data_IF_038493482441
#
_entry.id   IF_038493482441
#
_cell.length_a   1.000
_cell.length_b   1.000
_cell.length_c   1.000
_cell.angle_alpha   90.00
_cell.angle_beta   90.00
_cell.angle_gamma   90.00
#
_symmetry.space_group_name_H-M   'P 1'
#
loop_
_entity.id
_entity.type
_entity.pdbx_description
1 polymer ?
#
# COMPACT_ATOMS: atom_id res chain seq x y z
N UNK A 1 -6.74 -28.12 15.99
CA UNK A 1 -7.51 -27.11 15.13
C UNK A 1 -7.52 -25.66 16.13
N UNK A 2 -6.55 -24.82 15.72
CA UNK A 2 -6.21 -23.80 16.49
C UNK A 2 -7.02 -22.59 16.16
N UNK A 3 -7.86 -21.96 16.65
CA UNK A 3 -9.23 -20.76 16.33
C UNK A 3 -8.51 -19.58 17.17
N UNK A 4 -8.12 -18.46 16.53
CA UNK A 4 -8.02 -16.98 16.87
C UNK A 4 -9.40 -16.35 17.13
N UNK A 5 -9.41 -16.06 17.87
CA UNK A 5 -11.26 -15.18 17.64
C UNK A 5 -10.83 -13.94 18.40
N UNK A 6 -10.45 -13.14 17.56
CA UNK A 6 -10.54 -11.44 17.45
C UNK A 6 -11.59 -10.95 17.60
N UNK A 7 -11.84 -10.59 19.43
CA UNK A 7 -13.52 -9.52 19.09
C UNK A 7 -13.13 -8.69 18.84
N UNK A 8 -13.99 -7.69 17.71
CA UNK A 8 -14.05 -6.51 17.74
C UNK A 8 -14.45 -5.45 18.50
N UNK A 9 -14.13 -4.72 19.23
CA UNK A 9 -14.70 -3.99 19.88
C UNK A 9 -14.35 -2.55 19.29
N UNK A 10 -15.67 -1.29 19.31
CA UNK A 10 -14.61 -0.20 19.30
C UNK A 10 -13.81 0.73 19.70
N UNK A 11 -13.62 0.38 21.02
CA UNK A 11 -12.75 1.13 21.72
C UNK A 11 -11.44 0.52 21.60
N UNK A 12 -10.28 1.95 21.44
CA UNK A 12 -8.79 1.32 21.40
C UNK A 12 -8.01 0.26 22.38
N UNK A 13 -7.64 -1.00 21.66
CA UNK A 13 -7.70 -1.49 22.66
C UNK A 13 -6.33 -1.96 23.43
N UNK A 14 -6.58 -1.29 25.00
CA UNK A 14 -6.55 -1.81 25.85
C UNK A 14 -5.71 -3.46 25.88
N UNK A 15 -5.42 -4.18 26.02
CA UNK A 15 -4.62 -4.92 25.94
C UNK A 15 -5.48 -6.49 26.74
N UNK A 16 -6.49 -6.24 26.16
CA UNK A 16 -7.99 -7.22 26.86
C UNK A 16 -7.84 -8.10 26.03
N UNK A 17 -7.81 -8.42 24.73
CA UNK A 17 -8.04 -8.76 23.50
C UNK A 17 -7.16 -10.10 23.15
N UNK A 18 -6.81 -10.81 23.85
CA UNK A 18 -5.64 -12.02 23.45
C UNK A 18 -6.38 -12.67 22.93
N UNK A 19 -7.05 -13.45 22.79
CA UNK A 19 -7.56 -14.76 22.41
C UNK A 19 -7.20 -15.98 22.97
N UNK A 20 -7.45 -16.59 24.20
CA UNK A 20 -6.93 -17.65 24.61
C UNK A 20 -7.69 -18.71 22.95
N UNK A 21 -6.40 -19.76 23.11
CA UNK A 21 -6.54 -20.68 21.59
C UNK A 21 -6.34 -22.18 22.61
N UNK A 22 -8.27 -22.33 22.79
CA UNK A 22 -8.12 -23.33 23.28
C UNK A 22 -9.01 -24.71 22.20
N UNK A 23 -8.67 -25.80 22.39
CA UNK A 23 -9.85 -26.97 21.93
C UNK A 23 -10.74 -26.85 22.44
N UNK A 24 -11.39 -26.77 21.12
CA UNK A 24 -13.09 -26.18 21.12
C UNK A 24 -13.66 -27.53 22.12
N UNK A 25 -13.51 -28.84 22.49
CA UNK A 25 -13.85 -30.15 23.62
C UNK A 25 -13.19 -29.48 24.58
N UNK A 26 -12.35 -28.50 25.06
CA UNK A 26 -12.02 -28.15 26.43
C UNK A 26 -12.71 -26.57 27.21
N UNK A 27 -13.64 -26.44 26.15
CA UNK A 27 -14.22 -25.16 26.54
C UNK A 27 -15.68 -25.41 27.14
N UNK A 28 -15.51 -25.33 28.50
CA UNK A 28 -17.08 -25.21 29.35
C UNK A 28 -17.60 -24.22 29.87
N UNK A 29 -17.24 -23.11 28.94
CA UNK A 29 -18.19 -21.52 28.69
C UNK A 29 -17.39 -20.73 28.68
N UNK A 30 -17.54 -19.39 28.41
CA UNK A 30 -17.15 -18.60 28.46
C UNK A 30 -16.43 -18.01 30.32
N UNK A 31 -16.82 -18.19 30.89
CA UNK A 31 -16.29 -18.07 32.64
C UNK A 31 -15.24 -18.87 32.85
N UNK A 32 -15.46 -20.04 32.58
CA UNK A 32 -13.99 -20.84 32.56
C UNK A 32 -12.78 -20.42 31.78
N UNK A 33 -12.88 -19.57 30.99
CA UNK A 33 -11.74 -18.67 30.12
C UNK A 33 -11.15 -17.87 31.10
N UNK A 34 -12.26 -16.74 31.43
CA UNK A 34 -12.33 -15.76 32.50
C UNK A 34 -10.61 -15.17 33.07
N UNK A 35 -10.55 -16.81 34.19
CA UNK A 35 -9.60 -16.67 35.21
C UNK A 35 -7.87 -16.34 33.84
N UNK A 36 -7.94 -17.07 32.81
CA UNK A 36 -7.02 -17.99 32.18
C UNK A 36 -6.31 -16.47 31.37
N UNK A 37 -7.59 -15.83 30.86
CA UNK A 37 -7.33 -14.24 29.72
C UNK A 37 -6.92 -13.58 31.09
N UNK A 38 -7.50 -13.77 32.25
CA UNK A 38 -7.15 -12.22 33.00
C UNK A 38 -5.51 -12.34 33.41
N UNK A 39 -5.00 -13.51 33.37
CA UNK A 39 -3.86 -14.32 33.82
C UNK A 39 -3.08 -13.69 32.49
N UNK A 40 -3.20 -14.22 31.43
CA UNK A 40 -2.19 -13.93 30.23
C UNK A 40 -2.20 -12.29 29.83
N UNK A 41 -3.45 -11.85 30.19
CA UNK A 41 -3.57 -10.07 29.69
C UNK A 41 -2.74 -9.42 30.78
N UNK A 42 -2.35 -9.62 32.04
CA UNK A 42 -1.30 -9.15 32.74
C UNK A 42 -0.15 -10.05 32.97
N UNK A 43 0.31 -10.92 31.94
CA UNK A 43 1.65 -11.58 32.08
C UNK A 43 2.11 -10.95 31.29
N UNK A 44 2.52 -9.55 30.43
CA UNK A 44 3.15 -8.63 30.42
C UNK A 44 2.61 -7.68 30.26
N UNK A 45 3.51 -6.34 30.35
CA UNK A 45 3.29 -4.91 30.13
C UNK A 45 2.87 -4.36 28.71
N UNK A 46 1.63 -5.35 28.32
CA UNK A 46 1.38 -4.63 26.75
C UNK A 46 1.20 -3.24 26.13
N UNK A 47 0.70 -2.99 27.38
CA UNK A 47 0.11 -1.79 26.93
C UNK A 47 1.37 -0.28 26.43
N UNK A 48 1.97 -1.06 27.46
CA UNK A 48 3.48 -0.04 27.74
C UNK A 48 4.08 -0.18 26.59
N UNK A 49 4.43 -1.35 26.34
CA UNK A 49 4.91 -1.76 24.97
C UNK A 49 4.27 -1.26 23.75
N UNK A 50 3.15 -1.13 23.91
CA UNK A 50 2.39 -0.91 22.66
C UNK A 50 2.65 0.89 22.51
N UNK A 51 2.27 2.01 23.82
CA UNK A 51 3.07 2.90 23.75
C UNK A 51 4.21 3.34 23.18
N UNK A 52 5.02 2.48 23.74
CA UNK A 52 6.43 2.98 23.37
C UNK A 52 7.43 2.67 22.24
N UNK A 53 6.34 1.31 21.67
CA UNK A 53 6.48 0.90 20.09
C UNK A 53 6.27 1.25 19.19
N UNK A 54 5.01 2.54 19.32
CA UNK A 54 3.97 3.05 17.94
C UNK A 54 4.70 4.11 17.78
N UNK A 55 5.10 4.55 16.63
CA UNK A 55 5.54 6.01 16.12
C UNK A 55 4.42 6.03 14.88
N UNK A 56 3.24 7.80 14.84
CA UNK A 56 2.51 8.18 14.19
C UNK A 56 3.58 9.05 13.25
N UNK A 57 2.88 8.91 12.04
CA UNK A 57 3.71 9.56 10.76
C UNK A 57 3.63 10.70 10.95
N UNK A 58 2.97 11.66 12.03
CA UNK A 58 2.59 13.12 12.31
C UNK A 58 4.04 13.03 13.53
N UNK A 59 4.58 12.44 14.30
CA UNK A 59 5.49 12.38 15.23
C UNK A 59 6.99 12.49 14.60
N UNK A 60 7.20 12.15 13.33
CA UNK A 60 8.13 12.29 12.26
C UNK A 60 8.46 13.66 11.70
N UNK A 61 9.73 14.24 12.06
CA UNK A 61 10.17 15.78 11.72
C UNK A 61 10.35 15.83 10.11
N UNK A 62 9.42 17.52 9.84
CA UNK A 62 9.06 17.75 9.00
C UNK A 62 10.13 17.70 7.46
N UNK A 63 9.66 17.22 6.32
CA UNK A 63 10.94 17.28 5.24
C UNK A 63 9.89 17.85 3.77
N UNK A 64 10.37 19.03 3.48
CA UNK A 64 9.91 19.28 2.28
C UNK A 64 9.83 18.48 0.73
N UNK A 65 9.56 18.02 0.08
CA UNK A 65 9.98 17.52 -1.37
C UNK A 65 10.24 18.61 -2.10
N UNK A 66 10.65 18.21 -3.39
CA UNK A 66 11.22 19.05 -4.45
C UNK A 66 10.13 19.22 -5.22
N UNK A 67 9.59 20.46 -5.55
CA UNK A 67 8.84 21.05 -6.76
C UNK A 67 9.17 20.59 -7.88
N UNK A 68 8.71 20.14 -8.74
CA UNK A 68 9.23 20.09 -10.02
C UNK A 68 8.57 20.92 -11.21
N UNK A 69 9.60 21.59 -12.40
CA UNK A 69 9.21 22.60 -13.39
C UNK A 69 8.38 21.33 -14.19
N UNK A 70 7.15 22.08 -14.87
CA UNK A 70 6.47 21.77 -15.83
C UNK A 70 6.92 20.80 -17.14
N UNK A 71 7.98 21.40 -17.30
CA UNK A 71 8.65 20.51 -18.28
C UNK A 71 9.08 19.56 -17.83
N UNK A 72 9.78 19.51 -16.84
CA UNK A 72 9.49 17.85 -16.09
C UNK A 72 8.83 17.22 -15.63
N UNK A 73 7.62 17.41 -15.39
CA UNK A 73 6.68 16.57 -15.10
C UNK A 73 6.14 16.24 -16.32
N UNK A 74 5.79 16.91 -17.48
CA UNK A 74 5.38 16.88 -18.79
C UNK A 74 6.34 15.44 -19.13
N UNK A 75 7.79 15.46 -19.26
CA UNK A 75 8.13 13.98 -19.59
C UNK A 75 8.07 13.27 -19.40
N UNK A 76 8.17 13.07 -17.58
CA UNK A 76 7.96 12.04 -17.31
C UNK A 76 6.31 11.36 -17.36
N UNK A 77 5.12 12.40 -17.98
CA UNK A 77 4.18 11.51 -17.91
C UNK A 77 3.94 11.18 -19.26
N UNK A 78 4.97 11.49 -20.75
CA UNK A 78 4.99 10.91 -21.32
C UNK A 78 6.38 9.11 -21.19
N UNK A 79 6.53 9.15 -20.60
CA UNK A 79 7.25 8.31 -20.42
C UNK A 79 6.30 6.96 -19.50
N UNK A 80 5.23 7.39 -18.84
CA UNK A 80 4.76 6.70 -17.99
C UNK A 80 3.35 6.61 -18.99
N UNK A 81 3.45 7.32 -20.03
CA UNK A 81 1.96 6.89 -20.79
C UNK A 81 0.80 7.82 -20.59
N UNK A 82 0.96 8.90 -19.63
CA UNK A 82 -0.05 10.04 -19.54
C UNK A 82 -0.83 10.54 -20.55
N UNK A 83 -2.25 10.35 -20.75
CA UNK A 83 -2.92 11.16 -21.81
C UNK A 83 -3.32 12.58 -21.36
N UNK A 84 -3.64 13.66 -22.16
CA UNK A 84 -4.48 14.49 -21.74
C UNK A 84 -5.65 14.49 -21.64
N UNK A 85 -6.45 13.24 -21.76
CA UNK A 85 -7.53 12.78 -21.06
C UNK A 85 -7.70 12.37 -19.97
N UNK A 86 -6.95 11.97 -19.68
CA UNK A 86 -6.48 10.86 -17.84
C UNK A 86 -6.29 12.16 -16.80
N UNK A 87 -5.33 13.30 -17.71
CA UNK A 87 -5.27 14.53 -16.74
C UNK A 87 -6.45 15.33 -16.74
N UNK A 88 -7.15 15.12 -17.57
CA UNK A 88 -8.84 16.39 -18.12
C UNK A 88 -9.87 15.45 -17.16
N UNK A 89 -9.62 14.50 -17.36
CA UNK A 89 -11.03 13.67 -17.23
C UNK A 89 -11.28 12.74 -15.65
N UNK A 90 -9.35 12.64 -14.95
CA UNK A 90 -9.34 11.74 -13.65
C UNK A 90 -8.85 12.49 -13.20
N UNK A 91 -7.64 12.97 -13.15
CA UNK A 91 -6.66 13.76 -12.24
C UNK A 91 -7.36 15.07 -12.01
N UNK A 92 -7.81 15.89 -12.82
CA UNK A 92 -8.66 17.00 -12.64
C UNK A 92 -9.44 17.10 -11.88
N UNK A 93 -10.91 16.50 -12.13
CA UNK A 93 -11.77 16.21 -11.02
C UNK A 93 -11.81 15.79 -9.65
N UNK A 94 -10.49 14.79 -9.66
CA UNK A 94 -10.30 14.24 -7.99
C UNK A 94 -9.79 15.56 -7.79
N UNK A 95 -8.73 16.16 -7.90
CA UNK A 95 -8.27 17.49 -7.64
C UNK A 95 -8.85 18.32 -7.49
N UNK A 96 -10.06 18.59 -8.05
CA UNK A 96 -11.43 19.87 -7.70
C UNK A 96 -12.38 19.37 -6.83
N UNK A 97 -12.61 17.85 -6.58
CA UNK A 97 -13.51 17.59 -5.88
C UNK A 97 -13.34 16.80 -4.71
N UNK A 98 -12.36 16.09 -4.84
CA UNK A 98 -11.92 15.19 -3.57
C UNK A 98 -12.66 13.84 -3.83
N UNK A 99 -13.20 13.58 -5.31
CA UNK A 99 -14.46 12.57 -5.30
C UNK A 99 -13.30 11.74 -6.46
N UNK A 100 -13.57 10.20 -6.69
CA UNK A 100 -13.31 10.00 -8.25
C UNK A 100 -14.25 10.15 -8.93
N UNK A 101 -14.07 10.27 -10.37
CA UNK A 101 -15.32 10.81 -11.06
C UNK A 101 -15.23 9.33 -11.86
N UNK A 102 -15.11 8.21 -11.88
CA UNK A 102 -14.83 7.13 -12.62
C UNK A 102 -15.56 5.99 -11.19
N UNK A 103 -16.21 4.86 -11.42
CA UNK A 103 -16.59 3.78 -10.94
C UNK A 103 -15.25 3.17 -10.53
N UNK A 104 -15.33 3.19 -8.51
CA UNK A 104 -14.20 2.32 -8.04
C UNK A 104 -14.34 0.92 -8.38
N UNK A 105 -15.10 0.37 -9.06
CA UNK A 105 -15.05 -1.23 -9.59
C UNK A 105 -14.48 -1.62 -10.85
N UNK A 106 -13.60 -0.38 -11.45
CA UNK A 106 -13.29 -0.30 -12.75
C UNK A 106 -13.69 -0.25 -14.12
N UNK A 107 -12.86 -0.38 -14.85
CA UNK A 107 -13.89 -0.70 -16.27
C UNK A 107 -14.22 -1.91 -16.77
N UNK A 108 -14.95 -2.09 -17.03
CA UNK A 108 -15.84 -3.16 -18.46
C UNK A 108 -15.18 -2.86 -19.71
N UNK A 109 -14.37 -2.17 -19.78
CA UNK A 109 -14.01 -1.89 -21.62
C UNK A 109 -13.17 -3.06 -21.81
N UNK A 110 -13.58 -3.95 -22.60
CA UNK A 110 -12.71 -5.34 -23.20
C UNK A 110 -11.40 -5.09 -23.44
N UNK A 111 -9.73 -5.44 -22.94
CA UNK A 111 -8.84 -5.86 -23.53
C UNK A 111 -8.61 -5.87 -25.54
N UNK A 112 -8.13 -4.62 -25.80
CA UNK A 112 -7.93 -4.59 -27.34
C UNK A 112 -6.99 -5.26 -27.96
N UNK A 113 -6.88 -6.63 -27.80
CA UNK A 113 -5.95 -8.00 -27.54
C UNK A 113 -5.43 -7.54 -29.35
N UNK A 114 -5.96 -7.38 -30.41
CA UNK A 114 -5.73 -6.91 -31.26
C UNK A 114 -4.35 -5.29 -31.86
N UNK A 115 -4.71 -4.95 -30.88
CA UNK A 115 -3.93 -3.20 -30.86
C UNK A 115 -2.75 -4.08 -30.63
N UNK A 116 -1.93 -2.64 -31.27
CA UNK A 116 -0.18 -2.64 -31.40
C UNK A 116 -0.19 -1.32 -29.47
N UNK A 117 -0.81 -0.93 -29.65
CA UNK A 117 -0.66 0.38 -28.48
C UNK A 117 -0.69 -0.82 -27.13
N UNK A 118 0.40 -0.22 -26.05
CA UNK A 118 0.88 -0.94 -25.09
C UNK A 118 -0.45 -0.33 -24.37
N UNK A 119 -0.78 -1.40 -22.79
CA UNK A 119 -1.52 -1.21 -21.61
C UNK A 119 -0.30 -0.93 -21.09
N UNK A 120 -1.12 -0.26 -19.94
CA UNK A 120 -0.70 -0.66 -18.14
C UNK A 120 -0.97 -2.20 -17.86
N UNK A 121 0.15 -2.69 -17.30
CA UNK A 121 0.02 -4.10 -16.75
C UNK A 121 -1.31 -4.29 -15.82
N UNK A 122 -1.68 -3.36 -15.39
CA UNK A 122 -3.24 -2.58 -14.28
C UNK A 122 -4.34 -3.26 -15.29
N UNK A 123 -3.93 -2.93 -16.72
CA UNK A 123 -5.61 -2.78 -17.20
C UNK A 123 -6.03 -3.96 -17.75
N UNK A 124 -4.66 -4.97 -17.44
CA UNK A 124 -4.86 -6.86 -17.02
C UNK A 124 -5.38 -7.43 -15.99
N UNK A 125 -5.82 -7.08 -15.29
CA UNK A 125 -6.57 -7.22 -13.94
C UNK A 125 -8.34 -6.69 -13.52
N UNK A 126 -8.77 -7.49 -13.34
CA UNK A 126 -9.89 -7.28 -13.45
C UNK A 126 -11.00 -7.56 -11.78
N UNK A 127 -11.36 -6.83 -11.05
CA UNK A 127 -11.98 -6.86 -9.72
C UNK A 127 -13.11 -8.46 -9.97
N UNK A 128 -13.18 -9.28 -9.21
CA UNK A 128 -13.75 -10.29 -8.91
C UNK A 128 -15.09 -10.11 -8.62
N UNK A 129 -16.01 -10.80 -9.06
CA UNK A 129 -17.51 -10.45 -8.66
C UNK A 129 -17.69 -10.90 -7.09
N UNK A 130 -18.21 -9.93 -6.50
CA UNK A 130 -18.41 -9.98 -4.80
C UNK A 130 -19.06 -11.82 -4.59
N UNK A 131 -18.83 -12.30 -4.33
CA UNK A 131 -19.42 -13.59 -3.63
C UNK A 131 -18.82 -14.14 -2.47
N UNK A 132 -19.38 -13.42 -1.67
CA UNK A 132 -18.72 -12.71 -0.09
C UNK A 132 -20.10 -13.82 0.97
N UNK A 133 -19.58 -14.30 1.77
CA UNK A 133 -20.34 -14.58 2.64
C UNK A 133 -20.82 -13.74 3.73
N UNK A 134 -20.33 -12.60 4.40
CA UNK A 134 -20.88 -11.57 4.67
C UNK A 134 -21.45 -10.63 3.23
N UNK A 135 -22.20 -9.64 3.20
CA UNK A 135 -22.93 -9.33 2.23
C UNK A 135 -21.53 -7.43 2.26
N UNK A 136 -21.70 -7.37 1.19
CA UNK A 136 -21.20 -5.93 0.76
C UNK A 136 -22.07 -4.72 1.84
N UNK A 137 -20.98 -3.90 2.45
CA UNK A 137 -21.82 -2.78 3.17
C UNK A 137 -22.32 -1.45 2.24
N UNK A 138 -23.17 -0.41 2.78
CA UNK A 138 -23.80 0.38 2.02
C UNK A 138 -22.52 1.62 1.94
N UNK A 139 -23.21 2.17 1.24
CA UNK A 139 -22.45 3.56 1.08
C UNK A 139 -22.26 4.64 2.37
N UNK A 140 -23.08 4.19 3.02
CA UNK A 140 -23.11 4.97 4.63
C UNK A 140 -22.71 4.37 5.67
N UNK A 141 -22.48 3.18 5.82
CA UNK A 141 -21.75 2.55 6.66
C UNK A 141 -20.55 2.10 6.74
N UNK A 142 -19.90 2.48 5.14
CA UNK A 142 -18.54 1.91 4.82
C UNK A 142 -17.53 3.05 5.63
N UNK A 143 -17.70 3.72 5.53
CA UNK A 143 -16.86 4.54 6.63
C UNK A 143 -17.11 4.19 8.05
N UNK A 144 -17.93 4.17 8.66
CA UNK A 144 -17.87 3.73 10.25
C UNK A 144 -17.04 1.86 10.47
N UNK A 145 -17.17 1.36 9.25
CA UNK A 145 -17.15 -0.21 9.60
C UNK A 145 -15.49 -0.29 8.58
N UNK A 146 -15.45 0.10 7.85
CA UNK A 146 -13.86 0.12 7.14
C UNK A 146 -12.98 0.89 7.55
N UNK A 147 -11.80 0.35 7.43
CA UNK A 147 -10.79 1.09 8.13
C UNK A 147 -9.86 1.05 7.05
N UNK A 148 -9.14 2.21 6.36
CA UNK A 148 -7.61 2.41 5.90
C UNK A 148 -6.71 2.52 7.02
N UNK A 149 -6.79 2.40 7.74
CA UNK A 149 -5.96 2.31 9.17
C UNK A 149 -4.31 1.13 8.61
N UNK A 150 -3.48 1.28 8.47
CA UNK A 150 -2.57 -0.17 8.27
C UNK A 150 -1.35 0.91 9.37
N UNK A 151 -0.78 -0.23 9.63
CA UNK A 151 0.95 -0.53 10.04
C UNK A 151 1.67 -0.81 9.36
N UNK A 152 3.22 -0.01 9.25
CA UNK A 152 4.24 -0.60 8.67
C UNK A 152 5.21 -0.85 9.87
N UNK A 153 5.86 -2.04 9.55
CA UNK A 153 7.06 -3.04 10.23
C UNK A 153 7.28 -4.24 10.44
N UNK A 154 7.93 -5.01 10.93
CA UNK A 154 8.06 -6.10 11.54
C UNK A 154 7.11 -6.64 12.37
N UNK A 155 6.52 -7.68 11.81
CA UNK A 155 5.57 -8.87 12.38
C UNK A 155 6.05 -9.91 12.95
N UNK A 156 6.22 -9.62 14.61
CA UNK A 156 7.15 -10.85 15.28
C UNK A 156 6.40 -11.94 15.66
N UNK A 157 6.85 -12.97 15.88
CA UNK A 157 5.94 -14.09 16.28
C UNK A 157 4.87 -14.01 17.60
N UNK A 158 4.30 -14.36 16.77
CA UNK A 158 2.73 -14.36 17.49
C UNK A 158 2.58 -15.17 18.59
N UNK A 159 3.17 -16.02 18.51
CA UNK A 159 3.66 -16.94 19.86
C UNK A 159 4.22 -16.73 21.04
N UNK A 160 5.35 -15.77 20.82
CA UNK A 160 6.64 -15.01 21.58
C UNK A 160 5.92 -13.34 21.45
N UNK A 161 5.14 -13.44 22.14
CA UNK A 161 5.29 -11.84 21.76
C UNK A 161 6.47 -11.28 22.79
N UNK A 162 6.94 -9.75 22.29
CA UNK A 162 7.95 -9.06 23.16
C UNK A 162 7.65 -7.37 22.39
N UNK A 163 8.21 -6.59 22.74
CA UNK A 163 8.15 -5.33 22.67
C UNK A 163 8.78 -4.54 21.34
N UNK A 164 9.49 -5.68 20.86
CA UNK A 164 9.85 -5.34 19.66
C UNK A 164 8.56 -5.63 18.30
N UNK A 165 7.94 -6.54 18.61
CA UNK A 165 6.54 -6.84 18.47
C UNK A 165 5.55 -5.54 18.31
N UNK A 166 5.83 -4.53 18.66
CA UNK A 166 5.16 -3.29 18.75
C UNK A 166 5.65 -2.57 17.93
N UNK A 167 7.08 -2.33 17.94
CA UNK A 167 7.83 -1.25 16.95
C UNK A 167 6.81 -0.83 15.27
N UNK A 168 6.13 0.14 15.20
CA UNK A 168 5.14 -0.36 14.03
C UNK A 168 5.15 1.22 14.07
N UNK A 169 5.46 1.77 12.41
CA UNK A 169 4.83 2.69 12.25
C UNK A 169 3.24 2.96 11.88
N UNK A 170 2.19 3.86 12.17
CA UNK A 170 1.11 4.18 12.07
C UNK A 170 0.77 5.14 10.69
N UNK A 171 0.11 4.31 9.65
CA UNK A 171 0.14 5.26 8.89
C UNK A 171 -2.07 4.86 8.63
N UNK A 172 -2.23 6.79 8.99
CA UNK A 172 -3.86 6.50 8.78
C UNK A 172 -4.13 6.15 7.52
N UNK A 173 -3.28 6.37 6.96
CA UNK A 173 -4.25 6.33 5.24
C UNK A 173 -3.01 5.67 4.44
N UNK A 174 -2.98 4.86 3.40
CA UNK A 174 -2.33 3.98 2.32
C UNK A 174 -2.17 4.30 1.72
N UNK A 175 -2.40 5.74 1.05
CA UNK A 175 -2.47 6.78 -0.12
C UNK A 175 -1.30 7.82 0.48
N UNK A 176 0.23 8.14 0.44
CA UNK A 176 0.95 8.51 0.88
C UNK A 176 1.82 10.04 -0.25
N UNK A 177 1.84 11.39 -0.06
CA UNK A 177 2.05 12.35 -0.38
C UNK A 177 3.47 12.19 -0.44
N UNK A 178 4.42 13.05 -1.21
CA UNK A 178 5.97 13.12 -1.13
C UNK A 178 6.46 13.56 0.12
N UNK A 179 5.79 14.31 1.01
CA UNK A 179 6.55 14.56 1.58
C UNK A 179 6.32 13.57 3.33
N UNK A 180 5.47 13.04 3.39
CA UNK A 180 5.02 11.83 4.15
C UNK A 180 5.97 10.69 4.01
N UNK A 181 6.33 10.33 2.42
CA UNK A 181 6.99 9.21 2.27
C UNK A 181 8.86 9.97 2.38
N UNK A 182 8.55 11.21 2.02
CA UNK A 182 10.12 11.41 2.32
C UNK A 182 10.58 11.26 4.22
N UNK A 183 9.62 11.59 4.92
CA UNK A 183 9.70 11.42 6.25
C UNK A 183 10.14 9.89 6.43
N UNK A 184 9.21 8.76 5.52
CA UNK A 184 9.78 7.69 6.01
C UNK A 184 10.99 6.91 5.30
N UNK A 185 11.20 7.60 4.31
CA UNK A 185 12.59 6.98 4.26
C UNK A 185 13.68 8.26 4.90
N UNK A 186 13.32 8.76 5.20
CA UNK A 186 14.61 9.25 6.59
C UNK A 186 14.30 8.96 8.00
N UNK A 187 13.41 7.63 8.45
CA UNK A 187 13.32 7.63 9.44
C UNK A 187 13.69 7.37 10.61
N UNK A 188 15.13 6.43 10.23
CA UNK A 188 16.31 6.68 11.04
C UNK A 188 17.69 7.20 10.60
N UNK A 189 17.60 8.41 10.00
CA UNK A 189 18.93 8.67 9.62
C UNK A 189 19.60 9.34 10.39
N UNK A 190 19.29 10.01 11.99
CA UNK A 190 20.17 10.39 12.29
C UNK A 190 20.47 8.83 13.78
N UNK A 191 20.02 8.11 13.44
CA UNK A 191 20.25 6.51 14.39
C UNK A 191 19.18 6.54 15.73
N UNK A 192 18.16 7.66 15.80
CA UNK A 192 17.43 7.98 17.08
C UNK A 192 16.26 6.91 17.10
N UNK A 193 15.88 5.95 16.25
CA UNK A 193 15.08 5.43 15.86
C UNK A 193 15.59 3.68 15.51
N UNK A 194 16.39 3.03 16.41
CA UNK A 194 16.66 1.75 16.54
C UNK A 194 15.54 0.72 15.74
N UNK A 195 15.42 -0.16 14.81
CA UNK A 195 14.46 -0.58 14.51
C UNK A 195 13.69 -0.48 13.19
N UNK A 196 14.16 0.62 13.00
CA UNK A 196 13.13 1.71 11.62
C UNK A 196 14.26 2.05 10.78
N UNK A 197 14.34 1.08 9.81
CA UNK A 197 15.72 1.19 8.73
C UNK A 197 14.57 1.39 7.13
N UNK A 198 14.74 2.30 6.81
CA UNK A 198 14.52 2.10 4.76
C UNK A 198 15.36 1.83 4.50
N UNK A 199 15.48 1.03 3.53
CA UNK A 199 15.73 0.72 2.27
C UNK A 199 14.84 1.07 0.63
N UNK A 200 15.31 1.98 -0.18
CA UNK A 200 14.81 1.94 -1.37
C UNK A 200 15.38 1.93 -2.40
N UNK A 201 14.44 0.66 -3.09
CA UNK A 201 14.92 -0.35 -4.14
C UNK A 201 14.59 0.44 -5.26
N UNK A 202 15.63 0.70 -6.35
CA UNK A 202 15.31 1.29 -7.11
C UNK A 202 14.67 0.08 -8.27
N UNK A 203 13.47 0.21 -9.00
CA UNK A 203 12.92 -0.66 -10.43
C UNK A 203 13.21 -0.09 -11.71
N UNK A 204 14.23 -0.11 -11.65
CA UNK A 204 14.54 -0.25 -13.38
C UNK A 204 15.54 -0.95 -13.55
N UNK A 205 15.45 -1.04 -14.94
CA UNK A 205 16.48 -2.09 -15.78
C UNK A 205 17.15 -1.08 -17.25
N UNK A 206 18.08 -1.89 -17.96
CA UNK A 206 18.83 -1.04 -19.50
C UNK A 206 17.71 -1.34 -20.51
N UNK A 207 16.97 -0.14 -21.49
CA UNK A 207 16.59 -0.22 -22.11
C UNK A 207 16.77 -1.46 -23.22
N UNK A 208 18.36 -1.67 -23.97
CA UNK A 208 18.37 -2.06 -24.69
C UNK A 208 19.38 -3.42 -24.51
N UNK A 209 18.52 -3.80 -23.34
CA UNK A 209 18.96 -5.53 -22.82
C UNK A 209 17.27 -6.09 -23.35
N UNK A 210 16.13 -5.34 -23.36
CA UNK A 210 14.82 -5.41 -23.35
C UNK A 210 14.31 -6.79 -21.82
N UNK A 211 13.17 -7.65 -22.40
CA UNK A 211 12.79 -8.16 -21.65
C UNK A 211 13.77 -9.29 -20.87
N UNK A 212 14.91 -9.82 -21.31
CA UNK A 212 15.64 -10.48 -20.55
C UNK A 212 16.82 -9.20 -19.83
N UNK A 213 16.85 -8.04 -19.93
CA UNK A 213 17.26 -7.29 -18.62
C UNK A 213 16.27 -7.18 -17.93
N UNK A 214 15.43 -6.68 -17.79
CA UNK A 214 13.69 -6.34 -16.80
C UNK A 214 14.25 -7.63 -16.23
N UNK A 215 13.90 -9.18 -17.00
CA UNK A 215 13.82 -10.30 -15.65
C UNK A 215 15.40 -10.65 -15.02
N UNK A 216 16.01 -10.42 -15.17
CA UNK A 216 17.61 -10.50 -14.86
C UNK A 216 17.60 -9.18 -13.43
N UNK A 217 17.33 -7.92 -14.01
CA UNK A 217 16.99 -6.96 -12.86
C UNK A 217 16.12 -7.12 -11.61
N UNK A 218 15.10 -7.85 -11.87
CA UNK A 218 14.31 -8.69 -11.05
C UNK A 218 14.86 -9.36 -9.82
N UNK A 219 15.35 -10.09 -10.75
CA UNK A 219 16.15 -11.40 -9.98
C UNK A 219 17.21 -10.58 -8.63
N UNK A 220 17.94 -9.68 -9.18
CA UNK A 220 18.80 -8.60 -8.76
C UNK A 220 17.92 -8.13 -7.75
N UNK A 221 17.07 -7.16 -7.85
CA UNK A 221 16.55 -6.73 -6.89
C UNK A 221 15.88 -7.17 -5.74
N UNK A 222 15.71 -8.70 -6.43
CA UNK A 222 14.96 -9.55 -5.12
C UNK A 222 15.83 -10.27 -3.93
N UNK A 223 17.33 -9.98 -4.64
CA UNK A 223 18.55 -10.32 -4.03
C UNK A 223 19.26 -8.90 -3.01
N UNK A 224 19.11 -8.08 -3.91
CA UNK A 224 19.60 -6.63 -2.93
C UNK A 224 18.27 -6.38 -1.64
N UNK A 225 17.10 -6.66 -1.97
CA UNK A 225 15.93 -6.54 -0.77
C UNK A 225 16.49 -7.60 0.19
N UNK A 226 16.67 -8.27 -0.21
CA UNK A 226 16.97 -9.76 0.99
C UNK A 226 18.66 -9.26 2.01
N UNK A 227 19.46 -9.23 1.22
CA UNK A 227 20.42 -8.72 1.75
C UNK A 227 20.25 -7.24 2.29
N UNK A 228 19.83 -6.28 2.08
CA UNK A 228 19.14 -5.11 2.99
C UNK A 228 18.43 -5.04 4.27
N UNK A 229 17.81 -6.66 4.02
CA UNK A 229 16.84 -6.97 4.92
C UNK A 229 17.57 -7.78 6.64
N UNK A 230 18.76 -8.31 5.43
CA UNK A 230 19.68 -9.25 6.37
C UNK A 230 20.21 -8.03 6.97
N UNK A 231 20.48 -6.87 6.74
CA UNK A 231 21.06 -5.74 7.72
C UNK A 231 20.18 -5.10 8.27
N UNK A 232 19.21 -5.03 8.20
CA UNK A 232 18.37 -4.52 9.13
C UNK A 232 17.36 -3.97 8.66
N UNK A 233 17.08 -3.29 7.41
CA UNK A 233 15.80 -2.62 6.49
C UNK A 233 14.92 -3.34 7.36
N UNK A 234 13.63 -2.58 7.51
CA UNK A 234 12.34 -2.82 8.36
C UNK A 234 11.28 -2.19 7.13
N UNK A 235 11.39 -1.29 6.59
CA UNK A 235 11.09 -0.49 5.85
C UNK A 235 11.82 -0.83 4.11
N UNK A 236 11.17 -1.50 3.09
CA UNK A 236 11.09 -1.21 2.09
C UNK A 236 10.56 -0.47 1.15
N UNK A 237 11.06 0.72 0.17
CA UNK A 237 10.70 1.20 -0.75
C UNK A 237 10.69 1.01 -2.14
N UNK A 238 9.53 0.52 -2.89
CA UNK A 238 10.22 -0.07 -3.97
C UNK A 238 9.62 1.49 -4.91
N UNK A 239 10.72 1.96 -5.69
CA UNK A 239 10.66 3.13 -6.56
C UNK A 239 11.01 2.77 -7.89
N UNK A 240 10.36 3.62 -8.82
CA UNK A 240 10.45 3.50 -10.23
C UNK A 240 11.19 5.22 -10.80
N UNK A 241 11.22 6.13 -9.58
CA UNK A 241 12.25 7.29 -9.96
C UNK A 241 13.32 6.97 -10.60
N UNK A 242 14.09 8.72 -11.07
CA UNK A 242 14.45 8.02 -12.14
C UNK A 242 15.33 7.54 -13.18
N UNK A 243 13.71 6.94 -13.69
CA UNK A 243 13.90 6.67 -15.35
C UNK A 243 14.41 8.00 -16.08
N UNK A 244 15.39 7.48 -17.12
CA UNK A 244 15.87 8.26 -18.28
C UNK A 244 16.58 7.43 -19.53
N UNK A 245 17.00 8.18 -20.59
CA UNK A 245 16.64 7.26 -21.90
C UNK A 245 17.07 6.04 -21.81
N UNK A 246 18.24 5.79 -21.04
CA UNK A 246 18.77 4.48 -21.05
C UNK A 246 18.59 3.20 -20.08
N UNK A 247 17.45 3.56 -18.56
CA UNK A 247 17.05 3.19 -17.58
C UNK A 247 15.79 3.27 -18.11
N UNK A 248 15.26 2.23 -18.12
CA UNK A 248 13.05 2.33 -18.20
C UNK A 248 12.51 1.68 -16.66
N UNK A 249 11.27 2.09 -16.19
CA UNK A 249 10.73 2.09 -14.99
C UNK A 249 10.34 0.77 -15.37
N UNK A 250 10.37 -0.60 -14.63
CA UNK A 250 9.98 -1.65 -14.29
C UNK A 250 8.41 -1.79 -13.83
N UNK A 251 7.12 -2.51 -14.36
CA UNK A 251 6.04 -2.03 -14.06
C UNK A 251 5.17 -2.02 -12.44
N UNK A 252 5.11 -1.05 -11.82
CA UNK A 252 5.17 -1.17 -10.78
C UNK A 252 4.21 -2.44 -9.78
N UNK A 253 3.25 -2.84 -10.58
CA UNK A 253 2.60 -3.84 -9.85
C UNK A 253 3.48 -5.06 -9.99
N UNK A 254 4.34 -5.35 -11.28
CA UNK A 254 5.26 -6.64 -11.54
C UNK A 254 6.19 -6.23 -10.51
N UNK A 255 6.94 -5.11 -10.22
CA UNK A 255 8.15 -4.95 -9.31
C UNK A 255 7.26 -5.66 -7.83
N UNK A 256 6.07 -4.90 -7.22
CA UNK A 256 5.42 -5.34 -5.89
C UNK A 256 5.24 -6.67 -5.70
N UNK A 257 4.47 -7.42 -7.16
CA UNK A 257 4.10 -8.93 -6.58
C UNK A 257 5.69 -9.93 -7.18
N UNK A 258 6.64 -9.52 -7.59
CA UNK A 258 7.93 -10.05 -7.68
C UNK A 258 8.58 -9.74 -6.50
N UNK A 259 8.71 -8.72 -5.76
CA UNK A 259 9.26 -8.48 -4.54
C UNK A 259 8.15 -9.47 -3.37
N UNK A 260 6.74 -9.40 -3.45
CA UNK A 260 6.27 -9.65 -2.37
C UNK A 260 6.31 -11.25 -2.35
N UNK A 261 6.22 -11.44 -3.58
CA UNK A 261 6.24 -13.63 -3.57
C UNK A 261 7.82 -13.87 -3.71
N UNK A 262 8.82 -13.41 -3.75
CA UNK A 262 10.37 -13.67 -3.40
C UNK A 262 9.99 -13.55 -1.54
N UNK A 263 9.99 -12.59 -1.06
CA UNK A 263 9.96 -13.05 0.43
C UNK A 263 8.96 -13.89 0.93
N UNK A 264 7.92 -13.92 0.47
CA UNK A 264 6.82 -15.36 1.00
C UNK A 264 7.79 -16.70 0.83
N UNK A 265 8.22 -17.02 -0.38
CA UNK A 265 9.73 -18.09 -0.71
C UNK A 265 10.27 -18.03 0.39
N UNK A 266 11.12 -17.36 0.63
CA UNK A 266 11.81 -16.96 1.10
C UNK A 266 11.70 -16.66 3.15
N UNK A 267 10.43 -16.40 3.04
CA UNK A 267 9.85 -16.38 4.52
C UNK A 267 10.23 -15.51 5.48
N UNK A 268 10.71 -14.02 4.48
CA UNK A 268 10.63 -13.23 5.21
C UNK A 268 9.90 -11.95 5.24
N UNK A 269 8.77 -12.04 3.93
CA UNK A 269 7.82 -11.11 4.31
C UNK A 269 7.49 -10.51 5.51
N UNK A 270 6.95 -10.78 6.43
CA UNK A 270 6.75 -10.73 7.73
C UNK A 270 7.88 -9.75 8.44
N UNK A 271 8.96 -10.04 7.84
CA UNK A 271 10.09 -8.56 8.70
C UNK A 271 9.87 -7.45 7.97
N UNK A 272 9.43 -7.21 7.15
CA UNK A 272 9.31 -6.17 6.53
C UNK A 272 8.15 -4.95 5.87
N UNK A 273 7.89 -3.79 6.28
CA UNK A 273 6.69 -3.40 5.18
C UNK A 273 6.77 -2.78 3.93
N UNK A 274 6.34 -3.10 2.48
CA UNK A 274 6.66 -2.37 1.33
C UNK A 274 5.90 -1.38 1.47
N UNK A 275 6.71 0.08 0.61
CA UNK A 275 5.74 0.70 0.18
C UNK A 275 6.11 0.91 -1.09
N UNK A 276 5.06 1.44 -2.18
CA UNK A 276 5.51 1.48 -3.26
C UNK A 276 5.58 3.04 -4.29
N UNK A 277 6.88 3.23 -4.38
CA UNK A 277 6.49 4.78 -5.28
C UNK A 277 6.78 4.69 -6.65
N UNK A 278 5.59 4.92 -7.39
CA UNK A 278 5.77 4.81 -8.28
C UNK A 278 4.91 6.00 -9.65
N UNK A 279 5.07 6.12 -10.60
CA UNK A 279 5.14 6.87 -11.99
C UNK A 279 3.60 6.71 -12.50
N UNK A 280 3.59 5.34 -12.48
CA UNK A 280 2.27 4.59 -13.36
C UNK A 280 0.98 4.64 -12.54
N UNK A 281 1.13 4.86 -11.31
CA UNK A 281 -0.44 4.87 -10.20
C UNK A 281 -0.82 5.97 -10.81
N UNK A 282 -2.54 6.19 -11.16
CA UNK A 282 -3.46 7.49 -11.20
C UNK A 282 -4.28 7.34 -11.08
N UNK A 283 -4.49 6.30 -10.41
CA UNK A 283 -6.72 5.62 -10.72
C UNK A 283 -6.28 4.82 -9.65
N UNK A 284 -7.69 5.03 -8.58
CA UNK A 284 -8.03 3.99 -7.45
C UNK A 284 -7.41 2.49 -7.88
N UNK A 285 -8.20 2.14 -9.18
CA UNK A 285 -8.00 0.42 -9.38
C UNK A 285 -6.52 0.04 -8.88
N UNK A 286 -5.70 1.15 -9.47
CA UNK A 286 -3.80 0.55 -9.29
C UNK A 286 -3.24 0.82 -8.32
N UNK A 287 -4.16 1.25 -7.05
CA UNK A 287 -3.89 1.33 -5.89
C UNK A 287 -4.19 0.38 -4.71
N UNK A 288 -5.79 0.28 -5.54
CA UNK A 288 -6.50 -1.31 -4.76
C UNK A 288 -5.53 -2.45 -5.26
N UNK A 289 -5.01 -2.35 -6.52
CA UNK A 289 -4.31 -3.89 -6.72
C UNK A 289 -2.93 -3.78 -6.51
N UNK A 290 -2.12 -2.79 -6.13
CA UNK A 290 -0.66 -2.94 -5.29
C UNK A 290 -1.06 -2.71 -3.75
N UNK A 291 -2.08 -2.66 -3.21
CA UNK A 291 -2.05 -2.79 -1.80
C UNK A 291 -2.57 -4.22 -2.19
N UNK A 292 -3.41 -4.58 -2.60
CA UNK A 292 -3.69 -6.70 -2.75
C UNK A 292 -2.77 -6.97 -3.04
N UNK A 293 -1.84 -6.51 -3.73
CA UNK A 293 -0.78 -7.57 -4.38
C UNK A 293 0.85 -7.55 -3.10
N UNK A 294 0.39 -6.50 -1.81
CA UNK A 294 1.38 -6.41 -0.82
C UNK A 294 1.46 -5.46 -0.48
N UNK A 295 1.70 -4.34 -0.88
CA UNK A 295 2.09 -2.77 -0.53
C UNK A 295 0.91 -2.48 0.86
N UNK A 296 2.13 -1.69 1.11
CA UNK A 296 1.68 -1.65 2.80
C UNK A 296 0.98 -0.19 2.59
N UNK A 297 1.51 0.62 1.85
CA UNK A 297 0.69 2.41 1.39
C UNK A 297 1.36 1.98 -0.47
N UNK A 298 0.85 3.61 -0.96
CA UNK A 298 1.46 3.63 -2.34
C UNK A 298 1.56 5.23 -2.22
N UNK A 299 2.44 5.66 -3.12
CA UNK A 299 2.98 7.15 -3.22
C UNK A 299 2.72 7.11 -5.18
N UNK A 300 1.55 7.94 -5.29
CA UNK A 300 1.57 8.22 -6.56
C UNK A 300 2.23 9.31 -7.28
N UNK A 301 3.39 9.52 -6.79
CA UNK A 301 4.30 10.39 -7.07
C UNK A 301 4.16 11.41 -8.32
N UNK A 302 3.96 10.86 -9.40
CA UNK A 302 3.60 11.28 -10.84
C UNK A 302 2.51 12.22 -10.88
N UNK A 303 1.29 11.42 -10.51
CA UNK A 303 -0.29 11.88 -10.68
C UNK A 303 0.04 13.13 -9.44
N UNK A 304 0.02 12.94 -8.36
CA UNK A 304 0.54 14.29 -7.45
C UNK A 304 1.13 15.24 -7.96
N UNK A 305 2.09 15.10 -8.33
CA UNK A 305 2.77 16.07 -9.16
C UNK A 305 2.48 16.94 -10.33
N UNK A 306 1.70 15.84 -11.23
CA UNK A 306 1.00 16.29 -12.64
C UNK A 306 0.05 17.12 -11.78
N UNK A 307 -0.78 16.74 -10.70
CA UNK A 307 -1.88 17.70 -10.31
C UNK A 307 -1.30 19.16 -9.69
N UNK A 308 -0.48 18.93 -9.05
CA UNK A 308 0.06 20.51 -8.24
C UNK A 308 0.46 21.25 -9.31
N UNK A 309 1.19 20.34 -10.60
CA UNK A 309 1.43 21.39 -11.69
C UNK A 309 -0.05 21.98 -12.58
N UNK A 310 -0.47 21.26 -12.85
CA UNK A 310 -1.94 21.42 -13.07
C UNK A 310 -3.05 22.74 -12.18
N UNK A 311 -2.72 22.98 -10.73
CA UNK A 311 -3.43 23.67 -10.05
C UNK A 311 -2.71 25.15 -10.15
N UNK A 312 -0.94 24.86 -9.80
CA UNK A 312 0.18 26.10 -10.32
C UNK A 312 -0.47 26.77 -11.90
N UNK A 313 -0.90 26.34 -12.74
CA UNK A 313 -1.06 26.56 -13.74
C UNK A 313 -2.40 26.94 -14.31
N UNK A 314 -3.14 26.59 -13.35
CA UNK A 314 -4.50 26.73 -13.21
C UNK A 314 -5.53 26.15 -14.31
N UNK A 315 -4.65 24.91 -14.73
CA UNK A 315 -5.20 24.78 -16.20
C UNK A 315 -5.95 23.14 -15.40
N UNK A 316 -7.24 23.64 -15.81
CA UNK A 316 -7.97 22.29 -15.53
C UNK A 316 -9.18 22.40 -14.13
N UNK A 317 -8.17 23.39 -13.28
CA UNK A 317 -8.51 22.85 -12.14
C UNK A 317 -8.02 24.98 -11.40
N UNK A 318 -9.15 25.41 -10.42
CA UNK A 318 -8.46 26.68 -9.87
C UNK A 318 -8.22 26.53 -8.61
N UNK A 319 -8.30 25.11 -8.11
CA UNK A 319 -7.90 24.68 -6.59
C UNK A 319 -6.34 25.15 -5.92
N UNK A 320 -6.35 26.04 -4.73
CA UNK A 320 -4.72 25.50 -4.48
C UNK A 320 -3.78 24.37 -4.72
N UNK A 321 -2.92 24.36 -5.25
CA UNK A 321 -1.52 23.43 -5.23
C UNK A 321 -2.08 22.37 -4.02
N UNK A 322 -1.89 22.84 -3.00
CA UNK A 322 -1.68 21.54 -1.53
C UNK A 322 -3.13 21.25 -1.46
N UNK A 323 -4.45 21.98 -1.64
CA UNK A 323 -5.31 21.23 -1.46
C UNK A 323 -6.15 20.47 -2.30
N UNK A 324 -5.63 20.10 -4.27
CA UNK A 324 -5.75 19.50 -4.72
C UNK A 324 -5.12 18.48 -4.89
N UNK A 325 -3.70 18.45 -4.33
CA UNK A 325 -2.92 16.69 -3.83
C UNK A 325 -3.92 16.48 -2.85
N UNK A 326 -4.48 16.75 -1.74
CA UNK A 326 -4.74 16.63 -0.33
C UNK A 326 -6.22 15.80 -1.07
N UNK A 327 -6.69 16.57 -1.96
CA UNK A 327 -8.25 16.08 -2.59
C UNK A 327 -7.64 14.80 -3.25
N UNK A 328 -6.73 14.83 -4.34
CA UNK A 328 -6.54 13.60 -5.08
C UNK A 328 -6.08 12.15 -4.08
N UNK A 329 -5.49 12.65 -2.95
CA UNK A 329 -5.03 11.57 -1.85
C UNK A 329 -6.09 10.77 -0.92
N UNK A 330 -7.47 11.87 -1.38
CA UNK A 330 -8.60 11.59 -0.65
C UNK A 330 -9.64 10.97 -1.62
N UNK A 331 -9.65 11.10 -2.72
CA UNK A 331 -10.30 10.55 -3.92
C UNK A 331 -9.68 9.19 -4.00
N UNK A 332 -8.57 9.06 -4.13
CA UNK A 332 -7.93 7.52 -4.13
C UNK A 332 -7.93 6.69 -3.08
N UNK A 333 -8.15 7.26 -2.01
CA UNK A 333 -8.52 6.62 -0.63
C UNK A 333 -10.10 5.60 -0.48
N UNK A 334 -10.71 7.26 -0.59
CA UNK A 334 -12.19 6.77 -0.56
C UNK A 334 -12.46 5.84 -1.59
N UNK A 335 -11.80 5.70 -2.99
CA UNK A 335 -11.92 5.15 -3.76
C UNK A 335 -11.70 3.15 -3.64
N UNK A 336 -10.68 3.13 -2.25
CA UNK A 336 -10.19 1.78 -1.97
C UNK A 336 -10.78 1.49 -0.90
N UNK A 337 -11.74 2.23 -0.05
CA UNK A 337 -12.17 1.71 0.84
C UNK A 337 -13.68 1.52 0.33
N UNK A 338 -14.20 1.86 -0.66
CA UNK A 338 -15.11 1.86 -1.35
C UNK A 338 -14.97 0.11 -1.86
N UNK A 339 -13.88 0.21 -2.77
CA UNK A 339 -13.71 -1.05 -3.16
C UNK A 339 -13.51 -2.67 -2.17
N UNK A 340 -13.04 -2.05 -0.84
CA UNK A 340 -13.03 -2.91 0.41
C UNK A 340 -13.91 -3.22 0.80
N UNK A 341 -15.03 -2.18 1.05
CA UNK A 341 -16.40 -2.50 1.53
C UNK A 341 -17.40 -3.59 0.54
N UNK A 342 -17.22 -2.96 -1.33
CA UNK A 342 -18.13 -4.10 -2.00
C UNK A 342 -17.39 -5.32 -1.72
N UNK A 343 -16.26 -5.51 -0.99
CA UNK A 343 -15.80 -6.83 -1.81
C UNK A 343 -15.83 -7.62 0.22
N UNK A 344 -16.56 -6.85 0.76
CA UNK A 344 -16.59 -7.13 2.25
C UNK A 344 -15.49 -7.67 3.14
N UNK A 345 -14.77 -6.57 2.72
CA UNK A 345 -13.29 -6.63 3.53
C UNK A 345 -13.10 -5.43 4.76
N UNK A 346 -12.72 -4.81 5.82
CA UNK A 346 -12.91 -4.12 6.44
C UNK A 346 -11.62 -3.62 7.16
N UNK A 347 -10.57 -4.31 7.07
CA UNK A 347 -9.11 -3.64 7.13
C UNK A 347 -8.27 -4.08 6.13
N UNK A 348 -7.18 -3.05 6.09
CA UNK A 348 -6.23 -3.04 4.95
C UNK A 348 -5.59 -4.15 5.22
N UNK A 349 -5.30 -4.73 6.33
CA UNK A 349 -4.25 -6.05 6.92
C UNK A 349 -4.75 -7.15 5.96
N UNK A 350 -6.83 -7.31 6.44
CA UNK A 350 -7.53 -8.37 5.53
C UNK A 350 -7.09 -8.17 4.09
N UNK A 351 -7.25 -7.32 3.78
CA UNK A 351 -7.10 -6.94 2.02
C UNK A 351 -5.83 -7.19 1.47
N UNK A 352 -4.92 -7.06 2.11
CA UNK A 352 -3.43 -7.55 1.59
C UNK A 352 -3.41 -9.29 1.54
N UNK A 353 -2.99 -9.47 -0.03
CA UNK A 353 -3.16 -11.15 -0.26
C UNK A 353 -4.78 -11.66 -0.26
N UNK A 354 -5.92 -11.14 -0.35
CA UNK A 354 -7.07 -11.69 -0.59
C UNK A 354 -7.49 -12.03 -1.85
N UNK A 355 -6.53 -11.85 -2.76
CA UNK A 355 -6.70 -12.69 -4.09
C UNK A 355 -8.34 -12.22 -4.67
N UNK A 356 -9.01 -10.88 -4.75
CA UNK A 356 -9.52 -10.54 -5.28
C UNK A 356 -9.75 -10.22 -6.59
N UNK A 357 -8.85 -10.02 -7.40
CA UNK A 357 -8.48 -9.67 -8.54
C UNK A 357 -7.88 -11.03 -9.62
N UNK A 358 -8.48 -10.76 -10.68
CA UNK A 358 -8.09 -11.85 -11.64
C UNK A 358 -7.23 -11.66 -12.90
N UNK A 359 -6.54 -12.43 -13.47
CA UNK A 359 -5.32 -11.39 -14.46
C UNK A 359 -6.18 -12.28 -15.70
N UNK A 360 -6.39 -10.96 -16.93
CA UNK A 360 -6.99 -11.53 -18.12
C UNK A 360 -5.90 -11.05 -18.90
N UNK A 361 -5.80 -12.07 -19.90
CA UNK A 361 -4.88 -11.83 -21.42
C UNK A 361 -3.36 -11.48 -21.09
N UNK A 362 -3.25 -12.50 -20.04
CA UNK A 362 -1.63 -12.64 -19.60
C UNK A 362 -1.61 -14.21 -19.89
N UNK A 363 -0.37 -14.68 -20.12
CA UNK A 363 -0.01 -15.64 -20.38
C UNK A 363 0.51 -16.64 -18.71
N UNK A 364 0.31 -17.70 -18.59
CA UNK A 364 0.60 -17.81 -17.46
C UNK A 364 2.43 -18.35 -17.19
N UNK A 365 3.01 -18.01 -18.02
CA UNK A 365 4.26 -18.14 -18.13
C UNK A 365 5.35 -16.30 -17.29
N UNK A 366 4.43 -15.24 -17.48
CA UNK A 366 4.35 -14.02 -16.32
C UNK A 366 3.59 -14.15 -15.02
#
# INVERSE_FOLDING_TARGET
>A
TLFVCLSHSSEPCRGRDIGLIARASHVCGAEAIAPERRQLAAAAPYGEWLIAGRILLSDLPDREHVVHTHASVTRRQQVFGYTEEELRLILAPMASTGIEPLGSMGTDTPLAALSDKPRLLFDYFSQLFAQVTNPPLDAIREELVTSLYNTIGPECNLLDPGPASCRRLVLPFPVLDDDALSKIVKINREGDLPGYQTYVARGLYEVDGGAAALTARLEELCAEISAAIADGARIIVLSDRHSNAELAPIPSLLFTAAVHHHLVREKSRTQVGLIVEAGDVREVHHVALLIGYGAAAVNPYLAIESVEDLARHQVYTSVAPEKAVGNVIKALGKGVLKVMSKMGVSTVASYTGAQIFEALGLSREV
#
